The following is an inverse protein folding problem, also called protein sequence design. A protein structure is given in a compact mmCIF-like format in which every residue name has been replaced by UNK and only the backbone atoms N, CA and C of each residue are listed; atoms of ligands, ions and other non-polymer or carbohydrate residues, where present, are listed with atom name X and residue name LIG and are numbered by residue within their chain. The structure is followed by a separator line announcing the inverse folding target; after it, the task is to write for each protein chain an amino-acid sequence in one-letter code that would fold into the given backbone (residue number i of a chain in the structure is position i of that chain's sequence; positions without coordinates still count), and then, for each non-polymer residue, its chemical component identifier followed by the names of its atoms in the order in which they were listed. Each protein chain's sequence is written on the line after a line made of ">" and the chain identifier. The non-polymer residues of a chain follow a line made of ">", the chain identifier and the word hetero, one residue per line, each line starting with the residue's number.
data_IF_883507397188
#
_entry.id   IF_883507397188
#
_cell.length_a   1.000
_cell.length_b   1.000
_cell.length_c   1.000
_cell.angle_alpha   90.00
_cell.angle_beta   90.00
_cell.angle_gamma   90.00
#
_symmetry.space_group_name_H-M   'P 1'
#
loop_
_entity.id
_entity.type
_entity.pdbx_description
1 polymer ?
#
# COMPACT_ATOMS: atom_id res chain seq x y z
N UNK A 1 30.50 -55.92 -21.77
CA UNK A 1 29.90 -54.95 -21.90
C UNK A 1 28.86 -54.79 -20.88
N UNK A 2 27.90 -55.83 -20.30
CA UNK A 2 26.27 -55.68 -19.89
C UNK A 2 26.88 -54.95 -17.84
N UNK A 3 28.16 -55.02 -17.39
CA UNK A 3 28.28 -54.65 -16.30
C UNK A 3 28.60 -53.18 -16.10
N UNK A 4 29.61 -52.91 -17.20
CA UNK A 4 29.85 -51.43 -17.07
C UNK A 4 28.84 -50.49 -17.33
N UNK A 5 28.13 -51.07 -17.87
CA UNK A 5 26.78 -49.93 -18.32
C UNK A 5 26.00 -49.98 -17.06
N UNK A 6 25.68 -51.06 -16.30
CA UNK A 6 25.09 -51.10 -14.80
C UNK A 6 25.94 -50.18 -14.26
N UNK A 7 27.50 -49.92 -13.82
CA UNK A 7 28.06 -49.55 -12.92
C UNK A 7 28.15 -48.00 -13.41
N UNK A 8 27.64 -47.72 -14.71
CA UNK A 8 27.89 -45.97 -15.33
C UNK A 8 26.11 -45.41 -14.85
N UNK A 9 24.87 -47.10 -14.87
CA UNK A 9 24.06 -46.43 -14.52
C UNK A 9 23.72 -45.96 -13.64
N UNK A 10 24.33 -46.84 -12.25
CA UNK A 10 24.22 -46.69 -10.43
C UNK A 10 24.98 -45.37 -10.48
N UNK A 11 26.33 -44.64 -11.35
CA UNK A 11 26.81 -43.54 -10.70
C UNK A 11 26.49 -42.59 -11.18
N UNK A 12 25.40 -42.50 -12.64
CA UNK A 12 25.26 -41.22 -12.97
C UNK A 12 23.66 -41.27 -12.11
N UNK A 13 23.22 -42.08 -11.43
CA UNK A 13 21.89 -42.27 -10.40
C UNK A 13 22.57 -41.43 -8.83
N UNK A 14 23.65 -41.66 -8.57
CA UNK A 14 24.01 -41.36 -7.50
C UNK A 14 24.86 -39.72 -7.35
N UNK A 15 25.67 -39.53 -9.16
CA UNK A 15 25.54 -38.49 -9.20
C UNK A 15 24.78 -36.85 -9.43
N UNK A 16 23.74 -37.79 -9.43
CA UNK A 16 22.33 -37.12 -10.07
C UNK A 16 21.58 -36.75 -8.49
N UNK A 17 21.49 -37.58 -7.03
CA UNK A 17 21.62 -37.64 -6.00
C UNK A 17 22.22 -36.41 -5.15
N UNK A 18 23.39 -36.25 -5.48
CA UNK A 18 24.48 -35.49 -5.19
C UNK A 18 24.30 -33.85 -5.94
N UNK A 19 24.26 -33.95 -6.70
CA UNK A 19 24.11 -32.27 -7.27
C UNK A 19 22.48 -32.04 -7.06
N UNK A 20 21.72 -33.06 -7.02
CA UNK A 20 20.37 -32.57 -6.71
C UNK A 20 20.04 -31.92 -5.12
N UNK A 21 20.66 -33.17 -4.12
CA UNK A 21 21.04 -32.44 -2.73
C UNK A 21 21.51 -31.61 -2.14
N UNK A 22 21.90 -31.39 -2.57
CA UNK A 22 23.37 -29.57 -2.37
C UNK A 22 22.24 -28.04 -2.31
N UNK A 23 21.49 -28.67 -3.16
CA UNK A 23 20.11 -27.45 -3.53
C UNK A 23 18.89 -27.65 -2.96
N UNK A 24 18.56 -29.11 -2.69
CA UNK A 24 17.31 -29.08 -1.81
C UNK A 24 16.53 -27.97 -1.40
N UNK A 25 15.59 -27.60 -1.23
CA UNK A 25 14.71 -26.37 -1.12
C UNK A 25 14.46 -27.13 0.71
N UNK A 26 14.45 -27.97 1.22
CA UNK A 26 13.98 -28.17 2.10
C UNK A 26 14.94 -27.95 3.62
N UNK A 27 16.14 -28.61 2.87
CA UNK A 27 17.19 -28.14 3.72
C UNK A 27 17.74 -26.67 4.13
N UNK A 28 17.39 -25.32 3.27
CA UNK A 28 17.09 -24.28 3.61
C UNK A 28 15.83 -23.76 4.62
N UNK A 29 16.82 -23.39 5.98
CA UNK A 29 15.51 -23.25 6.78
C UNK A 29 14.60 -22.20 6.65
N UNK A 30 14.69 -21.01 5.25
CA UNK A 30 14.24 -19.69 5.23
C UNK A 30 13.05 -20.82 4.19
N UNK A 31 13.01 -22.16 3.92
CA UNK A 31 11.81 -22.48 3.10
C UNK A 31 10.66 -23.85 4.49
N UNK A 32 11.59 -23.81 5.29
CA UNK A 32 10.52 -24.42 6.48
C UNK A 32 10.00 -23.72 7.57
N UNK A 33 9.16 -22.43 7.40
CA UNK A 33 8.74 -21.86 8.42
C UNK A 33 7.85 -22.67 9.74
N UNK A 34 7.15 -24.01 9.27
CA UNK A 34 6.33 -24.55 10.43
C UNK A 34 7.93 -25.35 11.46
N UNK A 35 8.96 -25.87 10.29
CA UNK A 35 9.86 -26.73 11.27
C UNK A 35 10.61 -24.99 12.32
N UNK A 36 10.69 -24.51 11.64
CA UNK A 36 11.04 -23.04 12.75
C UNK A 36 10.32 -22.44 13.96
N UNK A 37 9.22 -22.47 13.55
CA UNK A 37 7.88 -22.21 14.66
C UNK A 37 7.85 -23.60 15.48
N UNK A 38 8.24 -24.83 15.44
CA UNK A 38 8.11 -25.70 16.34
C UNK A 38 9.40 -25.40 17.29
N UNK A 39 10.84 -25.24 16.47
CA UNK A 39 11.94 -24.69 17.24
C UNK A 39 12.11 -23.90 18.56
N UNK A 40 10.96 -22.75 18.30
CA UNK A 40 11.27 -21.47 18.48
C UNK A 40 10.03 -21.38 19.78
N UNK A 41 9.18 -22.62 19.76
CA UNK A 41 7.56 -22.32 20.67
C UNK A 41 7.92 -23.77 21.57
N UNK A 42 8.26 -25.15 20.97
CA UNK A 42 8.16 -26.38 21.36
C UNK A 42 9.47 -27.31 22.15
N UNK A 43 10.49 -26.48 22.07
CA UNK A 43 12.40 -26.81 22.15
C UNK A 43 12.62 -25.84 23.33
N UNK A 44 12.74 -26.77 24.29
CA UNK A 44 13.34 -26.47 25.20
C UNK A 44 14.58 -25.41 25.31
N UNK A 45 15.22 -25.12 25.70
CA UNK A 45 16.45 -23.60 25.74
C UNK A 45 17.41 -25.06 26.68
N UNK A 46 16.78 -24.93 27.45
CA UNK A 46 18.16 -25.60 28.88
C UNK A 46 18.10 -27.54 28.34
N UNK A 47 19.07 -28.16 28.36
CA UNK A 47 19.77 -29.63 28.18
C UNK A 47 18.63 -30.35 28.62
N UNK A 48 18.35 -30.52 29.65
CA UNK A 48 17.71 -31.49 30.60
C UNK A 48 16.43 -31.43 29.76
N UNK A 49 15.89 -30.32 29.93
CA UNK A 49 14.38 -30.24 29.55
C UNK A 49 14.09 -30.67 28.35
N UNK A 50 15.08 -30.01 27.25
CA UNK A 50 15.11 -30.44 26.13
C UNK A 50 15.39 -32.35 25.71
N UNK A 51 16.11 -33.14 26.49
CA UNK A 51 15.96 -34.54 25.99
C UNK A 51 14.44 -34.75 26.64
N UNK A 52 13.63 -34.56 27.82
CA UNK A 52 12.30 -34.71 28.34
C UNK A 52 11.51 -34.55 27.53
N UNK A 53 11.80 -33.70 26.58
CA UNK A 53 10.80 -33.29 25.47
C UNK A 53 10.78 -33.64 24.24
N UNK A 54 12.21 -34.71 23.94
CA UNK A 54 12.07 -35.07 22.49
C UNK A 54 11.64 -35.71 22.44
N UNK A 55 10.26 -36.35 23.13
CA UNK A 55 9.55 -37.66 22.64
C UNK A 55 8.18 -36.76 21.82
N UNK A 56 7.84 -35.32 22.13
CA UNK A 56 6.82 -34.46 21.92
C UNK A 56 7.28 -34.05 20.68
N UNK A 57 8.56 -32.60 20.67
CA UNK A 57 8.66 -32.50 19.65
C UNK A 57 9.73 -32.84 18.23
N UNK A 58 10.13 -34.08 18.33
CA UNK A 58 10.78 -34.83 17.27
C UNK A 58 9.53 -34.92 16.33
N UNK A 59 8.36 -35.95 16.58
CA UNK A 59 7.13 -36.32 15.94
C UNK A 59 6.25 -35.37 15.45
N UNK A 60 6.55 -33.72 15.94
CA UNK A 60 5.55 -32.91 16.18
C UNK A 60 6.68 -32.15 14.88
N UNK A 61 7.80 -31.93 14.95
CA UNK A 61 8.88 -31.08 14.08
C UNK A 61 9.13 -32.00 12.74
N UNK A 62 8.74 -33.45 12.56
CA UNK A 62 8.86 -34.46 11.41
C UNK A 62 7.17 -33.96 10.88
N UNK A 63 6.66 -34.17 11.35
CA UNK A 63 5.50 -33.36 11.21
C UNK A 63 5.12 -31.80 10.22
N UNK A 64 5.41 -31.17 11.01
CA UNK A 64 6.48 -29.80 10.36
C UNK A 64 7.10 -29.51 9.09
N UNK A 65 7.95 -30.77 9.26
CA UNK A 65 8.94 -30.67 8.08
C UNK A 65 7.91 -31.34 6.55
N UNK A 66 7.20 -32.20 7.22
CA UNK A 66 6.79 -32.52 5.58
C UNK A 66 5.62 -31.93 5.91
N UNK A 67 4.91 -31.28 6.20
CA UNK A 67 4.29 -30.57 5.78
C UNK A 67 4.98 -28.99 4.73
N UNK A 68 5.74 -28.54 5.70
CA UNK A 68 6.64 -27.16 5.11
C UNK A 68 6.96 -28.09 3.70
N UNK A 69 7.52 -28.80 3.46
CA UNK A 69 8.01 -29.95 2.13
C UNK A 69 6.95 -29.50 1.28
N UNK A 70 5.71 -30.23 2.00
CA UNK A 70 4.93 -30.55 0.78
C UNK A 70 3.65 -29.76 0.18
N UNK A 71 3.55 -28.98 1.48
CA UNK A 71 2.16 -27.66 1.20
C UNK A 71 2.72 -26.70 1.29
N UNK A 72 3.31 -26.08 2.33
CA UNK A 72 3.86 -25.01 3.11
C UNK A 72 4.63 -24.08 1.29
N UNK A 73 5.97 -25.03 1.27
CA UNK A 73 6.82 -24.29 0.51
C UNK A 73 6.83 -24.20 -0.89
N UNK A 74 5.84 -25.43 -1.28
CA UNK A 74 5.49 -25.07 -3.04
C UNK A 74 4.31 -23.75 -2.84
N UNK A 75 3.46 -23.94 -1.86
CA UNK A 75 2.33 -22.48 -2.00
C UNK A 75 3.46 -21.05 -2.02
N UNK A 76 4.50 -21.49 -1.42
CA UNK A 76 5.02 -19.86 -1.25
C UNK A 76 5.82 -19.76 -2.41
N UNK A 77 5.70 -20.49 -3.24
CA UNK A 77 6.30 -20.42 -4.46
C UNK A 77 5.77 -19.79 -5.69
N UNK A 78 4.33 -20.57 -5.84
CA UNK A 78 3.10 -19.94 -6.44
C UNK A 78 3.32 -18.12 -7.16
N UNK A 79 3.52 -17.54 -6.45
CA UNK A 79 3.52 -16.12 -6.75
C UNK A 79 4.85 -15.83 -7.89
N UNK A 80 6.24 -16.51 -7.24
CA UNK A 80 7.80 -16.24 -8.20
C UNK A 80 6.68 -17.61 -9.49
N UNK A 81 6.31 -18.37 -9.45
CA UNK A 81 5.99 -19.10 -10.87
C UNK A 81 5.34 -18.18 -11.41
N UNK A 82 4.53 -17.65 -11.23
CA UNK A 82 3.43 -16.99 -11.60
C UNK A 82 3.80 -15.97 -12.52
N UNK A 83 4.56 -14.82 -11.65
CA UNK A 83 5.42 -13.45 -12.33
C UNK A 83 6.45 -14.14 -13.58
N UNK A 84 6.82 -15.43 -13.29
CA UNK A 84 7.75 -15.78 -14.50
C UNK A 84 7.20 -16.18 -15.25
N UNK A 85 6.36 -16.75 -15.36
CA UNK A 85 5.44 -17.22 -16.65
C UNK A 85 4.54 -16.23 -17.23
N UNK A 86 4.26 -15.07 -16.58
CA UNK A 86 4.19 -13.42 -16.75
C UNK A 86 5.02 -13.11 -18.00
N UNK A 87 6.47 -13.01 -17.37
CA UNK A 87 7.48 -12.24 -17.43
C UNK A 87 8.04 -13.29 -19.05
N UNK A 88 7.43 -14.43 -18.98
CA UNK A 88 7.84 -15.47 -20.59
C UNK A 88 7.10 -15.03 -21.20
N UNK A 89 6.07 -15.33 -20.84
CA UNK A 89 4.36 -15.83 -22.40
C UNK A 89 3.72 -14.49 -22.44
N UNK A 90 3.82 -13.24 -21.41
CA UNK A 90 3.01 -12.18 -21.64
C UNK A 90 3.08 -10.59 -21.88
N UNK A 91 4.27 -10.66 -21.14
CA UNK A 91 5.45 -9.23 -21.07
C UNK A 91 6.21 -9.45 -22.76
N UNK A 92 5.49 -8.20 -23.48
CA UNK A 92 5.45 -8.22 -25.07
C UNK A 92 6.71 -7.67 -24.53
N UNK A 93 7.64 -8.48 -26.03
CA UNK A 93 8.92 -7.42 -26.08
C UNK A 93 8.95 -6.01 -26.87
N UNK A 94 10.10 -5.34 -26.83
CA UNK A 94 9.98 -4.06 -27.66
C UNK A 94 9.43 -3.96 -28.87
N UNK A 95 10.12 -5.01 -29.86
CA UNK A 95 10.87 -5.44 -31.09
C UNK A 95 9.18 -5.59 -31.52
N UNK A 96 8.07 -6.54 -30.95
CA UNK A 96 7.15 -7.04 -31.66
C UNK A 96 5.76 -6.00 -31.87
N UNK A 97 5.59 -5.76 -33.13
CA UNK A 97 4.26 -5.03 -33.57
C UNK A 97 3.05 -5.71 -33.13
N UNK A 98 1.77 -5.44 -33.39
CA UNK A 98 0.66 -5.36 -32.61
C UNK A 98 0.22 -7.16 -33.11
N UNK A 99 -0.24 -7.32 -34.48
CA UNK A 99 0.18 -8.22 -34.94
C UNK A 99 0.31 -9.39 -34.43
N UNK A 100 1.81 -9.77 -34.46
CA UNK A 100 2.69 -10.31 -34.10
C UNK A 100 2.30 -10.61 -32.76
N UNK A 101 2.17 -9.96 -32.01
CA UNK A 101 1.58 -10.41 -30.74
C UNK A 101 -0.19 -11.00 -30.42
N UNK A 102 -0.78 -10.75 -31.31
CA UNK A 102 -2.21 -11.33 -31.16
C UNK A 102 -1.86 -12.57 -32.15
N UNK A 103 -1.15 -12.60 -32.72
CA UNK A 103 -0.65 -14.10 -33.30
C UNK A 103 0.16 -15.41 -31.92
N UNK A 104 0.39 -14.74 -31.68
CA UNK A 104 1.03 -15.50 -30.11
C UNK A 104 0.44 -15.23 -29.13
N UNK A 105 -0.93 -15.08 -28.91
CA UNK A 105 -1.80 -15.14 -27.90
C UNK A 105 -2.08 -16.66 -27.80
N UNK A 106 -3.01 -17.58 -28.81
CA UNK A 106 -3.17 -18.84 -28.35
C UNK A 106 -2.13 -19.82 -28.17
N UNK A 107 -0.72 -19.69 -28.02
CA UNK A 107 0.11 -20.43 -27.61
C UNK A 107 0.49 -19.51 -26.19
N UNK A 108 0.87 -18.52 -25.94
CA UNK A 108 0.69 -18.33 -24.70
C UNK A 108 -0.64 -18.78 -23.38
N UNK A 109 -1.74 -18.37 -24.10
CA UNK A 109 -2.97 -19.37 -23.53
C UNK A 109 -2.50 -20.79 -22.86
N UNK A 110 -1.90 -21.87 -24.25
CA UNK A 110 -1.60 -23.00 -24.38
C UNK A 110 -0.19 -23.45 -23.44
N UNK A 111 0.58 -22.92 -23.54
CA UNK A 111 1.73 -22.63 -22.47
C UNK A 111 1.72 -22.72 -21.11
N UNK A 112 0.41 -21.78 -20.95
CA UNK A 112 0.94 -21.00 -19.42
C UNK A 112 0.66 -22.02 -18.66
N UNK A 113 0.20 -23.25 -18.72
CA UNK A 113 -0.15 -24.11 -17.25
C UNK A 113 1.36 -25.01 -17.52
N UNK A 114 1.52 -25.14 -18.58
CA UNK A 114 3.04 -25.88 -18.79
C UNK A 114 4.21 -24.97 -18.21
N UNK A 115 4.43 -24.11 -18.47
CA UNK A 115 5.12 -23.23 -17.65
C UNK A 115 5.21 -22.89 -16.61
N UNK A 116 3.69 -22.89 -15.91
CA UNK A 116 3.49 -22.44 -14.44
C UNK A 116 4.09 -23.66 -13.59
N UNK A 117 3.34 -24.75 -13.99
CA UNK A 117 3.46 -26.15 -13.45
C UNK A 117 4.99 -26.35 -13.29
N UNK A 118 5.56 -25.85 -14.55
CA UNK A 118 6.96 -26.76 -14.48
C UNK A 118 8.42 -25.62 -13.49
N UNK A 119 7.98 -24.13 -13.84
CA UNK A 119 8.22 -24.00 -12.45
C UNK A 119 8.45 -23.32 -11.77
N UNK A 120 6.60 -24.20 -10.63
CA UNK A 120 6.64 -23.85 -9.76
C UNK A 120 7.01 -25.42 -8.97
N UNK A 121 7.34 -26.51 -10.00
CA UNK A 121 7.26 -27.89 -9.53
C UNK A 121 9.46 -27.79 -9.07
N UNK A 122 10.15 -26.99 -10.15
CA UNK A 122 11.54 -26.99 -9.95
C UNK A 122 11.43 -26.19 -8.73
N UNK A 123 10.70 -24.89 -8.80
CA UNK A 123 11.39 -24.40 -7.32
C UNK A 123 10.99 -24.62 -6.12
N UNK A 124 10.13 -25.52 -6.23
CA UNK A 124 9.27 -26.70 -5.06
C UNK A 124 10.28 -27.70 -4.47
N UNK A 125 10.83 -27.88 -5.88
CA UNK A 125 11.88 -29.15 -5.59
C UNK A 125 13.30 -28.46 -4.90
N UNK A 126 13.58 -27.67 -6.10
CA UNK A 126 15.19 -26.81 -5.84
C UNK A 126 15.04 -24.94 -5.57
N UNK A 127 16.37 -25.30 -4.78
CA UNK A 127 16.11 -23.59 -3.98
C UNK A 127 16.91 -22.94 -5.15
N UNK A 128 16.06 -22.91 -6.27
CA UNK A 128 16.64 -21.62 -7.60
C UNK A 128 16.25 -20.19 -6.93
N UNK A 129 16.97 -19.50 -6.45
CA UNK A 129 16.51 -18.09 -6.67
C UNK A 129 16.82 -17.53 -5.47
N UNK A 130 17.17 -18.43 -3.95
CA UNK A 130 17.38 -17.72 -2.79
C UNK A 130 16.09 -17.10 -2.29
N UNK A 131 16.04 -17.63 -1.09
CA UNK A 131 14.85 -17.16 -0.05
C UNK A 131 13.72 -16.91 -0.45
N UNK A 132 12.64 -17.37 -0.31
CA UNK A 132 11.39 -16.92 -0.25
C UNK A 132 11.18 -15.44 0.47
N UNK A 133 10.73 -14.62 0.14
CA UNK A 133 10.46 -13.11 0.86
C UNK A 133 9.50 -13.10 1.68
N UNK A 134 10.25 -13.61 3.03
CA UNK A 134 9.46 -13.96 4.14
C UNK A 134 8.76 -12.49 4.89
N UNK A 135 9.07 -11.60 4.39
CA UNK A 135 8.40 -10.10 4.40
C UNK A 135 6.49 -10.28 3.67
N UNK A 136 6.45 -11.17 3.32
CA UNK A 136 4.88 -11.60 2.98
C UNK A 136 4.07 -12.26 3.86
N UNK A 137 4.75 -13.05 4.71
CA UNK A 137 4.60 -13.81 5.17
C UNK A 137 4.52 -13.73 6.75
N UNK A 138 5.58 -13.61 7.16
CA UNK A 138 6.14 -13.15 8.53
C UNK A 138 4.69 -11.89 8.57
N UNK A 139 3.76 -12.15 9.56
CA UNK A 139 3.05 -10.55 9.93
C UNK A 139 4.34 -10.10 10.71
N UNK A 140 4.25 -9.25 9.98
CA UNK A 140 5.34 -8.13 11.28
C UNK A 140 4.89 -7.91 12.53
N UNK A 141 5.40 -8.18 13.42
CA UNK A 141 4.96 -8.43 14.59
C UNK A 141 4.12 -6.80 14.80
N UNK A 142 2.85 -6.56 15.03
CA UNK A 142 2.21 -5.82 14.54
C UNK A 142 2.66 -4.63 15.33
N UNK A 143 3.35 -3.95 15.42
CA UNK A 143 3.97 -2.68 15.57
C UNK A 143 2.91 -2.15 16.31
N UNK A 144 3.05 -2.36 17.95
CA UNK A 144 1.85 -1.78 18.20
C UNK A 144 2.20 -0.15 18.07
N UNK A 145 1.80 0.55 17.01
CA UNK A 145 1.45 2.23 16.73
C UNK A 145 0.97 2.11 17.98
N UNK A 146 1.75 2.93 18.82
CA UNK A 146 1.62 3.72 19.87
C UNK A 146 -0.05 4.20 19.76
N UNK A 147 -1.03 4.42 20.09
CA UNK A 147 -2.78 5.14 20.12
C UNK A 147 -2.30 6.63 19.84
N UNK A 148 -2.66 6.93 19.03
CA UNK A 148 -2.48 8.12 18.60
C UNK A 148 -2.88 9.33 19.46
N UNK A 149 -3.67 8.86 20.71
CA UNK A 149 -3.94 9.66 21.84
C UNK A 149 -2.58 9.54 22.57
N UNK A 150 -1.93 8.43 22.58
CA UNK A 150 -0.71 8.66 23.38
C UNK A 150 0.50 9.46 23.02
N UNK A 151 0.53 9.48 21.23
CA UNK A 151 1.53 10.06 20.34
C UNK A 151 1.04 11.26 21.17
N UNK A 152 0.11 11.92 21.18
CA UNK A 152 -0.49 13.61 21.32
C UNK A 152 -0.27 13.63 22.25
N UNK A 153 0.02 12.66 23.55
CA UNK A 153 0.06 13.45 24.79
C UNK A 153 1.56 13.23 25.00
N UNK A 154 2.04 12.77 24.12
CA UNK A 154 3.99 12.47 24.55
C UNK A 154 4.23 13.61 23.21
N UNK A 155 3.39 14.38 22.77
CA UNK A 155 4.10 15.26 21.73
C UNK A 155 5.19 15.03 20.66
N UNK A 156 5.11 13.53 20.33
CA UNK A 156 5.64 12.97 19.30
C UNK A 156 5.34 13.28 17.78
N UNK A 157 5.97 14.48 17.29
CA UNK A 157 5.69 14.52 16.05
C UNK A 157 6.09 13.63 15.21
N UNK A 158 7.41 12.56 14.98
CA UNK A 158 7.61 11.46 14.47
C UNK A 158 6.32 10.29 14.37
N UNK A 159 5.94 10.49 15.23
CA UNK A 159 4.58 9.50 15.41
C UNK A 159 3.23 10.08 14.64
N UNK A 160 3.42 11.02 14.98
CA UNK A 160 1.92 12.20 14.60
C UNK A 160 1.73 12.14 12.92
N UNK A 161 3.23 12.68 12.25
CA UNK A 161 3.23 12.47 10.79
C UNK A 161 2.89 11.17 10.10
N UNK A 162 3.89 9.73 11.18
CA UNK A 162 3.62 8.70 10.33
C UNK A 162 2.26 8.54 9.99
N UNK A 163 1.42 8.93 11.49
CA UNK A 163 -0.12 8.25 11.54
C UNK A 163 -0.72 9.28 10.53
N UNK A 164 -0.41 10.61 10.23
CA UNK A 164 -1.33 11.64 9.27
C UNK A 164 -0.39 10.91 7.75
N UNK A 165 0.03 10.39 7.49
CA UNK A 165 0.35 9.63 6.24
C UNK A 165 -0.25 8.20 5.89
N UNK A 166 -0.62 7.90 7.07
CA UNK A 166 -1.35 6.30 6.71
C UNK A 166 -2.70 6.45 6.24
N UNK A 167 -2.96 5.31 5.32
CA UNK A 167 -3.94 4.89 4.54
C UNK A 167 -5.38 4.61 5.70
N UNK A 168 -5.21 4.58 6.94
CA UNK A 168 -5.86 3.67 7.54
C UNK A 168 -7.50 4.55 7.87
N UNK A 169 -9.08 4.03 7.98
CA UNK A 169 -9.90 4.76 8.31
C UNK A 169 -10.07 5.49 9.83
N UNK A 170 -10.70 6.90 9.60
CA UNK A 170 -10.14 7.33 11.38
C UNK A 170 -11.35 8.98 11.43
N UNK A 171 -11.67 8.82 12.31
CA UNK A 171 -12.67 9.89 13.03
C UNK A 171 -12.17 11.45 12.68
N UNK A 172 -13.38 11.93 12.00
CA UNK A 172 -12.66 12.95 11.74
C UNK A 172 -12.61 14.26 13.16
N UNK A 173 -12.91 13.98 13.77
CA UNK A 173 -13.04 14.72 15.25
C UNK A 173 -11.80 14.75 15.58
N UNK A 174 -10.46 13.94 15.11
CA UNK A 174 -9.04 13.37 15.87
C UNK A 174 -8.60 14.65 14.85
N UNK A 175 -8.59 14.56 13.56
CA UNK A 175 -7.90 15.15 12.66
C UNK A 175 -8.51 16.97 13.09
N UNK A 176 -9.23 17.31 13.63
CA UNK A 176 -9.69 18.29 14.10
C UNK A 176 -8.59 18.67 15.26
N UNK A 177 -8.94 17.74 16.21
CA UNK A 177 -7.97 17.78 17.41
C UNK A 177 -6.49 18.08 16.97
N UNK A 178 -5.78 17.49 16.11
CA UNK A 178 -4.23 17.64 16.13
C UNK A 178 -4.21 19.14 14.91
N UNK A 179 -5.36 19.62 14.39
CA UNK A 179 -5.28 20.91 13.88
C UNK A 179 -5.24 21.97 15.01
N UNK A 180 -6.10 21.64 15.68
CA UNK A 180 -6.00 22.61 16.99
C UNK A 180 -4.73 22.67 18.28
N UNK A 181 -4.10 21.64 18.06
CA UNK A 181 -2.87 21.43 18.68
C UNK A 181 -1.67 21.87 18.12
N UNK A 182 -1.92 21.65 16.92
CA UNK A 182 -0.60 22.17 16.28
C UNK A 182 -0.63 23.02 15.05
N UNK A 183 -0.99 24.60 15.66
CA UNK A 183 -1.64 25.64 14.17
C UNK A 183 -0.67 26.28 14.02
N UNK A 184 0.54 25.82 14.14
CA UNK A 184 2.23 26.26 13.54
C UNK A 184 2.55 25.59 12.76
N UNK A 185 2.44 24.14 12.81
CA UNK A 185 3.20 23.37 11.87
C UNK A 185 2.46 23.05 10.52
N UNK A 186 2.78 23.64 9.65
CA UNK A 186 2.75 23.64 8.38
C UNK A 186 2.66 22.57 7.99
N UNK A 187 3.42 21.63 8.19
CA UNK A 187 3.34 19.75 7.36
C UNK A 187 2.64 19.09 8.60
N UNK A 188 2.19 19.06 9.87
CA UNK A 188 0.96 18.45 10.65
C UNK A 188 -0.21 19.25 10.21
N UNK A 189 -0.80 20.65 9.75
CA UNK A 189 -1.55 20.92 9.35
C UNK A 189 -1.76 20.80 8.24
N UNK A 190 -0.99 20.16 6.92
CA UNK A 190 -1.54 20.08 5.66
C UNK A 190 -1.93 19.05 5.81
N UNK A 191 -1.12 17.84 6.28
CA UNK A 191 -1.95 16.21 6.12
C UNK A 191 -2.92 16.37 7.33
N UNK A 192 -3.38 16.85 8.46
CA UNK A 192 -3.92 16.44 8.68
C UNK A 192 -5.60 17.23 8.56
N UNK A 193 -5.21 18.27 7.72
CA UNK A 193 -6.49 19.25 6.80
C UNK A 193 -6.86 18.19 5.55
N UNK A 194 -5.99 17.25 4.97
CA UNK A 194 -5.73 16.54 3.45
C UNK A 194 -7.10 15.14 4.38
N UNK A 195 -6.47 15.05 5.07
CA UNK A 195 -6.89 13.62 6.23
C UNK A 195 -8.60 14.14 6.79
N UNK A 196 -8.52 14.65 7.39
CA UNK A 196 -9.93 15.56 7.71
C UNK A 196 -10.88 15.42 6.77
N UNK A 197 -10.72 16.44 5.48
CA UNK A 197 -11.09 16.83 3.98
C UNK A 197 -11.55 15.39 3.55
N UNK A 198 -10.64 14.34 3.42
CA UNK A 198 -10.75 13.25 2.68
C UNK A 198 -11.58 12.15 3.25
N UNK A 199 -12.29 12.44 4.64
CA UNK A 199 -13.07 11.68 5.59
C UNK A 199 -14.57 12.19 5.33
N UNK A 200 -14.76 13.37 4.59
CA UNK A 200 -16.05 14.01 5.03
C UNK A 200 -16.80 14.08 4.02
N UNK A 201 -18.29 13.86 4.41
CA UNK A 201 -19.57 13.81 3.18
C UNK A 201 -20.92 14.37 3.66
N UNK A 202 -21.68 14.38 2.97
CA UNK A 202 -22.79 15.07 3.26
C UNK A 202 -23.54 14.99 4.70
N UNK A 203 -22.88 14.20 5.48
CA UNK A 203 -23.55 13.99 6.63
C UNK A 203 -22.54 14.90 7.63
N UNK A 204 -21.37 14.29 7.48
CA UNK A 204 -20.26 14.64 8.49
C UNK A 204 -20.40 16.36 8.35
N UNK A 205 -19.86 16.81 7.18
CA UNK A 205 -19.30 18.17 6.78
C UNK A 205 -19.78 19.42 7.11
N UNK A 206 -21.46 19.80 7.42
CA UNK A 206 -22.13 20.21 8.06
C UNK A 206 -21.67 20.46 9.76
N UNK A 207 -21.12 19.83 10.42
CA UNK A 207 -20.59 19.59 11.61
C UNK A 207 -19.02 20.54 12.16
N UNK A 208 -18.11 20.07 10.51
CA UNK A 208 -17.06 21.04 10.18
C UNK A 208 -17.02 22.06 9.27
N UNK A 209 -18.24 22.54 8.70
CA UNK A 209 -18.14 23.39 7.52
C UNK A 209 -17.78 24.79 8.40
N UNK A 210 -17.91 25.41 9.15
CA UNK A 210 -17.67 26.46 9.85
C UNK A 210 -16.30 26.64 10.57
N UNK A 211 -15.59 25.20 10.95
CA UNK A 211 -14.43 25.55 10.90
C UNK A 211 -13.63 25.58 10.18
N UNK A 212 -13.83 24.52 8.81
CA UNK A 212 -13.12 24.75 7.66
C UNK A 212 -12.91 26.30 7.22
N UNK A 213 -14.24 26.97 7.35
CA UNK A 213 -14.20 28.09 6.76
C UNK A 213 -13.03 28.86 7.36
N UNK A 214 -12.89 28.88 8.55
CA UNK A 214 -11.77 29.66 9.18
C UNK A 214 -10.46 29.46 9.34
N UNK A 215 -10.09 28.12 8.73
CA UNK A 215 -8.96 27.96 7.67
C UNK A 215 -8.43 28.72 6.58
N UNK A 216 -9.69 29.21 5.66
CA UNK A 216 -9.47 29.93 4.45
C UNK A 216 -8.43 31.33 4.75
N UNK A 217 -7.56 31.08 3.89
CA UNK A 217 -6.69 32.48 3.70
C UNK A 217 -5.30 32.18 4.55
N UNK A 218 -5.29 31.09 5.10
CA UNK A 218 -4.11 31.18 6.30
C UNK A 218 -2.98 30.48 5.34
N UNK A 219 -2.85 29.87 4.00
CA UNK A 219 -2.06 29.35 3.42
C UNK A 219 -2.37 28.77 2.53
N UNK A 220 -1.73 28.69 1.52
CA UNK A 220 -2.00 28.50 -0.13
C UNK A 220 -2.44 26.70 -0.40
N UNK A 221 -1.53 26.64 0.53
CA UNK A 221 -1.62 24.80 0.22
C UNK A 221 -2.96 24.46 1.17
N UNK A 222 -3.25 24.88 2.06
CA UNK A 222 -4.61 24.48 2.93
C UNK A 222 -5.44 25.35 2.05
N UNK A 223 -5.78 26.26 1.39
CA UNK A 223 -6.71 26.76 0.53
C UNK A 223 -6.51 25.86 -0.45
N UNK A 224 -6.10 25.42 -1.57
CA UNK A 224 -6.15 24.47 -2.42
C UNK A 224 -6.93 23.46 -2.13
N UNK A 225 -6.94 22.53 -0.65
CA UNK A 225 -7.21 21.63 -0.11
C UNK A 225 -8.93 21.95 0.04
N UNK A 226 -9.19 23.10 1.00
CA UNK A 226 -10.19 23.78 1.77
C UNK A 226 -11.50 23.83 0.57
N UNK A 227 -11.02 24.45 -1.54
CA UNK A 227 -11.90 25.04 -2.06
C UNK A 227 -11.78 23.73 -2.84
N UNK A 228 -11.14 22.88 -2.82
CA UNK A 228 -11.58 21.26 -3.12
C UNK A 228 -12.89 20.34 -2.31
N UNK A 229 -13.07 20.63 -1.26
CA UNK A 229 -13.75 19.81 -0.36
C UNK A 229 -15.13 21.02 -0.53
N UNK A 230 -14.95 21.96 -0.55
CA UNK A 230 -16.14 23.20 -0.70
C UNK A 230 -16.75 23.09 -2.25
N UNK A 231 -16.54 22.83 -2.88
CA UNK A 231 -16.29 22.53 -4.63
C UNK A 231 -17.83 21.04 -4.38
N UNK A 232 -16.85 19.75 -4.45
CA UNK A 232 -17.32 18.61 -3.96
C UNK A 232 -18.72 18.33 -3.00
N UNK A 233 -18.89 19.42 -2.26
CA UNK A 233 -20.07 19.39 -1.29
C UNK A 233 -20.72 20.70 -1.55
N UNK A 234 -20.61 21.10 -2.31
CA UNK A 234 -21.48 22.64 -2.71
C UNK A 234 -21.98 23.50 -2.00
N UNK A 235 -20.69 23.99 -0.88
CA UNK A 235 -20.75 24.49 0.14
C UNK A 235 -21.76 26.14 0.07
N UNK A 236 -22.79 26.52 0.41
CA UNK A 236 -22.81 27.80 0.26
C UNK A 236 -22.45 28.60 1.17
N UNK A 237 -22.58 28.67 2.78
CA UNK A 237 -22.08 28.74 3.64
C UNK A 237 -20.05 29.27 3.16
N UNK A 238 -19.52 28.44 2.26
CA UNK A 238 -18.50 28.60 2.11
C UNK A 238 -18.24 29.66 0.89
N UNK A 239 -19.06 29.56 0.12
CA UNK A 239 -19.13 30.28 -1.51
C UNK A 239 -19.50 31.62 -0.38
N UNK A 240 -20.29 31.74 0.23
CA UNK A 240 -20.32 33.82 0.95
C UNK A 240 -19.10 33.80 1.56
N UNK A 241 -18.71 33.09 2.15
CA UNK A 241 -17.13 33.29 3.23
C UNK A 241 -16.24 33.59 1.86
N UNK A 242 -15.85 32.57 0.80
CA UNK A 242 -14.95 33.06 -0.06
C UNK A 242 -15.27 34.35 -1.01
N UNK A 243 -16.55 34.42 -1.35
CA UNK A 243 -16.90 36.26 -2.13
C UNK A 243 -16.47 37.36 -1.06
N UNK A 244 -17.14 37.02 0.41
CA UNK A 244 -16.54 38.12 1.46
C UNK A 244 -14.68 38.32 1.08
N UNK A 245 -13.80 37.42 1.08
CA UNK A 245 -12.72 37.21 1.27
C UNK A 245 -12.31 37.86 -0.09
N UNK A 246 -12.76 37.74 -0.94
CA UNK A 246 -12.16 38.23 -3.04
C UNK A 246 -12.91 39.78 -2.74
N UNK A 247 -13.99 40.14 -2.10
CA UNK A 247 -14.49 41.21 -2.25
C UNK A 247 -13.26 42.43 -1.48
N UNK A 248 -12.93 41.98 -0.16
CA UNK A 248 -11.80 42.29 0.36
C UNK A 248 -11.13 42.68 0.68
N UNK A 249 -10.50 42.06 -0.60
CA UNK A 249 -8.94 42.01 -1.65
C UNK A 249 -7.79 41.37 -0.48
N UNK A 250 -8.63 40.27 0.46
CA UNK A 250 -7.57 39.73 1.17
C UNK A 250 -7.02 38.57 1.20
N UNK A 251 -7.50 38.39 0.07
CA UNK A 251 -6.49 37.50 -0.75
C UNK A 251 -5.73 37.94 -2.03
N UNK A 252 -4.65 36.77 -2.41
CA UNK A 252 -3.66 37.49 -2.96
C UNK A 252 -4.58 37.33 -4.70
N UNK A 253 -3.42 37.90 -5.55
CA UNK A 253 -4.10 37.84 -7.00
C UNK A 253 -4.05 36.59 -7.70
N UNK A 254 -3.24 35.80 -7.44
CA UNK A 254 -3.17 34.30 -7.61
C UNK A 254 -3.96 33.45 -7.00
N UNK A 255 -4.39 33.47 -5.96
CA UNK A 255 -5.57 32.85 -5.17
C UNK A 255 -6.96 33.29 -5.17
N UNK A 256 -7.04 34.67 -6.16
CA UNK A 256 -8.73 35.16 -6.58
C UNK A 256 -9.35 34.20 -7.35
N UNK A 257 -8.42 33.80 -8.13
CA UNK A 257 -9.07 33.24 -9.48
C UNK A 257 -9.52 31.93 -9.17
N UNK A 258 -9.16 31.03 -8.30
CA UNK A 258 -9.09 29.79 -7.58
C UNK A 258 -10.19 29.83 -6.53
N UNK A 259 -10.40 30.46 -5.86
CA UNK A 259 -11.93 31.28 -5.58
C UNK A 259 -12.43 31.79 -6.07
N UNK A 260 -12.76 32.66 -6.88
CA UNK A 260 -13.60 32.88 -7.58
C UNK A 260 -13.97 31.74 -8.47
N UNK A 261 -13.61 30.93 -8.88
CA UNK A 261 -13.98 29.38 -9.89
C UNK A 261 -14.66 28.58 -8.95
N UNK A 262 -14.33 28.81 -7.30
CA UNK A 262 -14.74 27.78 -6.46
C UNK A 262 -16.08 28.15 -6.25
N UNK A 263 -16.57 29.74 -5.99
CA UNK A 263 -17.98 30.18 -6.05
C UNK A 263 -18.78 29.59 -7.31
N UNK A 264 -18.66 29.90 -8.34
CA UNK A 264 -18.76 30.03 -9.60
C UNK A 264 -19.66 27.72 -9.76
N UNK A 265 -17.94 26.82 -9.21
CA UNK A 265 -18.23 25.57 -9.44
C UNK A 265 -19.78 25.35 -8.16
N UNK A 266 -19.69 26.01 -7.08
CA UNK A 266 -20.53 25.90 -5.78
C UNK A 266 -22.55 25.91 -6.64
N UNK A 267 -22.13 27.23 -7.43
CA UNK A 267 -23.67 27.46 -8.18
C UNK A 267 -24.65 28.18 -7.18
N UNK A 268 -24.31 29.00 -6.50
CA UNK A 268 -25.29 29.93 -5.34
C UNK A 268 -25.64 31.21 -6.57
N UNK A 269 -26.61 31.25 -6.93
CA UNK A 269 -27.13 32.08 -7.77
C UNK A 269 -26.76 33.29 -7.50
N UNK A 270 -27.15 33.85 -6.05
CA UNK A 270 -26.57 34.94 -5.83
C UNK A 270 -25.09 35.69 -5.72
N UNK A 271 -24.63 34.95 -5.32
CA UNK A 271 -22.71 35.03 -5.62
C UNK A 271 -22.38 34.85 -6.69
N UNK A 272 -23.10 34.36 -8.20
CA UNK A 272 -22.84 34.03 -9.39
C UNK A 272 -23.41 35.73 -9.89
N UNK A 273 -24.65 36.31 -9.29
CA UNK A 273 -25.51 37.33 -9.93
C UNK A 273 -24.37 37.83 -9.86
N UNK A 274 -24.04 38.92 -7.94
CA UNK A 274 -22.46 39.12 -7.85
C UNK A 274 -21.34 39.60 -8.91
N UNK A 275 -20.95 38.45 -9.07
CA UNK A 275 -19.65 38.17 -9.81
C UNK A 275 -20.11 38.81 -11.58
N UNK A 276 -20.86 38.32 -11.79
CA UNK A 276 -21.59 39.14 -12.70
C UNK A 276 -21.48 40.59 -12.85
N UNK A 277 -22.41 41.12 -11.94
CA UNK A 277 -22.30 42.42 -11.84
C UNK A 277 -21.42 43.24 -11.68
N UNK A 278 -20.38 42.82 -11.03
CA UNK A 278 -19.08 43.21 -10.64
C UNK A 278 -18.14 43.49 -11.91
N UNK A 279 -18.31 42.16 -12.99
CA UNK A 279 -17.36 42.22 -14.05
C UNK A 279 -18.36 43.44 -15.46
N UNK A 280 -19.47 43.50 -15.50
CA UNK A 280 -20.08 44.69 -15.92
C UNK A 280 -19.82 45.56 -15.73
N UNK A 281 -19.97 46.19 -14.55
CA UNK A 281 -19.39 47.55 -13.93
C UNK A 281 -17.58 47.72 -14.43
N UNK A 282 -16.89 46.90 -14.40
CA UNK A 282 -15.40 46.92 -14.67
C UNK A 282 -15.12 46.76 -16.19
N UNK A 283 -16.18 46.61 -17.13
CA UNK A 283 -16.18 46.64 -18.85
C UNK A 283 -16.84 48.36 -18.90
N UNK A 284 -17.45 48.93 -18.18
CA UNK A 284 -18.23 49.85 -18.22
C UNK A 284 -17.34 50.85 -18.05
N UNK A 285 -16.48 51.22 -16.84
CA UNK A 285 -15.38 51.80 -16.48
C UNK A 285 -14.46 52.14 -17.51
N UNK A 286 -14.24 50.79 -18.42
CA UNK A 286 -12.97 50.71 -19.70
C UNK A 286 -14.02 51.19 -21.10
N UNK A 287 -14.09 52.37 -21.10
CA UNK A 287 -14.84 53.22 -22.27
C UNK A 287 -13.56 53.59 -22.49
N UNK A 288 -13.03 53.79 -24.03
CA UNK A 288 -11.49 54.40 -24.16
C UNK A 288 -11.36 55.89 -23.62
#
# INVERSE_FOLDING_TARGET
>A
MKRSLVVARILLFFSCIIIFGYNCAIFNRNNTPLIVRVEKHLVPEKPVPKIIAAPFYIPVGLLAGLLDLFIVHPIMRIPNAYQDTISILWTPRPENRYVTRMAFLPFSVLLTPVIFSGDLLFRSAFDVNGNVDRARIEEEPIKQVKPIQQSLAENDRAAILKWLTSYAYHEPELSQSILDKYPEDAEIRRLALQKLVGTLNDKTFPKFEDFLIGYLNKDQQSDRILLGVFRRLYSKKASEAILRLVRTKQVSKENAKDYILTVLYIGDEKDIQFIIDQLSEASEGKKP
#
